data_IF_651768428642
#
_entry.id   IF_651768428642
#
_cell.length_a   1.000
_cell.length_b   1.000
_cell.length_c   1.000
_cell.angle_alpha   90.00
_cell.angle_beta   90.00
_cell.angle_gamma   90.00
#
_symmetry.space_group_name_H-M   'P 1'
#
loop_
_entity.id
_entity.type
_entity.pdbx_description
1 polymer ?
#
# COMPACT_ATOMS: atom_id res chain seq x y z
N UNK A 1 -10.99 10.17 15.44
CA UNK A 1 -9.95 11.04 14.95
C UNK A 1 -8.90 10.57 15.45
N UNK A 2 -7.93 10.10 14.78
CA UNK A 2 -6.36 9.77 15.73
C UNK A 2 -6.00 10.96 15.33
N UNK A 3 -4.93 11.60 15.81
CA UNK A 3 -4.45 12.42 15.77
C UNK A 3 -2.79 11.98 14.88
N UNK A 4 -2.21 12.86 13.37
CA UNK A 4 -1.23 12.23 12.97
C UNK A 4 -0.25 11.80 13.77
N UNK A 5 0.00 12.70 14.98
CA UNK A 5 0.94 12.61 16.08
C UNK A 5 0.89 10.98 16.82
N UNK A 6 -0.07 10.89 17.20
CA UNK A 6 -0.60 9.12 17.70
C UNK A 6 0.03 8.19 16.95
N UNK A 7 -0.37 8.34 15.56
CA UNK A 7 -0.68 7.39 14.54
C UNK A 7 0.74 7.40 14.47
N UNK A 8 1.49 8.57 14.59
CA UNK A 8 3.49 8.45 14.43
C UNK A 8 3.50 7.41 15.30
N UNK A 9 3.73 8.23 16.56
CA UNK A 9 3.77 7.55 18.02
C UNK A 9 3.96 6.22 17.40
N UNK A 10 2.70 5.14 17.19
CA UNK A 10 2.54 3.82 17.19
C UNK A 10 3.33 3.30 16.32
N UNK A 11 2.78 3.75 15.04
CA UNK A 11 3.88 3.21 14.15
C UNK A 11 5.38 3.63 14.14
N UNK A 12 5.80 4.58 14.47
CA UNK A 12 7.04 4.60 14.84
C UNK A 12 8.04 3.69 16.21
N UNK A 13 7.26 3.28 16.98
CA UNK A 13 7.67 2.30 18.03
C UNK A 13 7.23 0.88 17.23
N UNK A 14 6.58 0.65 16.22
CA UNK A 14 6.59 -0.71 15.90
C UNK A 14 7.59 -0.69 14.78
N UNK A 15 7.98 0.25 14.10
CA UNK A 15 9.19 -0.05 12.97
C UNK A 15 10.51 0.02 14.16
N UNK A 16 10.97 0.60 15.30
CA UNK A 16 11.57 0.46 16.31
C UNK A 16 12.25 -0.77 16.30
N UNK A 17 11.11 -1.80 16.38
CA UNK A 17 11.02 -2.87 17.22
C UNK A 17 11.01 -4.16 15.76
N UNK A 18 10.68 -3.54 14.23
CA UNK A 18 10.80 -4.58 13.57
C UNK A 18 11.74 -4.36 12.14
N UNK A 19 11.79 -3.31 12.42
CA UNK A 19 13.45 -2.71 11.13
C UNK A 19 14.44 -3.73 11.57
N UNK A 20 15.40 -4.03 12.98
CA UNK A 20 16.10 -4.54 12.88
C UNK A 20 16.17 -6.16 12.88
N UNK A 21 15.08 -6.40 12.85
CA UNK A 21 14.92 -8.29 13.10
C UNK A 21 14.64 -8.32 11.14
N UNK A 22 13.70 -7.51 10.54
CA UNK A 22 13.55 -7.57 9.35
C UNK A 22 15.04 -7.29 8.21
N UNK A 23 15.45 -6.24 8.51
CA UNK A 23 17.00 -5.94 8.11
C UNK A 23 18.20 -7.60 8.00
N UNK A 24 17.73 -7.83 9.87
CA UNK A 24 18.64 -9.12 9.82
C UNK A 24 18.24 -10.25 8.76
N UNK A 25 17.42 -10.23 8.70
CA UNK A 25 16.27 -11.75 8.10
C UNK A 25 16.99 -11.46 6.28
N UNK A 26 16.54 -10.12 5.93
CA UNK A 26 16.65 -9.46 4.08
C UNK A 26 18.65 -10.00 4.17
N UNK A 27 19.22 -9.98 4.98
CA UNK A 27 20.93 -10.26 4.91
C UNK A 27 21.29 -11.51 4.96
N UNK A 28 20.44 -12.36 6.16
CA UNK A 28 20.53 -13.72 6.12
C UNK A 28 19.91 -14.38 4.63
N UNK A 29 19.15 -13.89 3.87
CA UNK A 29 18.14 -14.61 3.25
C UNK A 29 19.09 -14.22 1.86
N UNK A 30 19.65 -12.84 1.73
CA UNK A 30 20.54 -12.61 0.72
C UNK A 30 19.28 -12.01 -0.36
N UNK A 31 18.48 -11.54 0.32
CA UNK A 31 17.61 -10.78 -0.92
C UNK A 31 18.06 -9.29 -0.93
N UNK A 32 18.74 -8.33 0.40
CA UNK A 32 19.06 -7.54 0.03
C UNK A 32 20.76 -8.03 0.92
N UNK A 33 21.34 -7.01 -0.10
CA UNK A 33 22.57 -7.20 0.50
C UNK A 33 23.20 -5.31 0.86
N UNK A 34 22.74 -4.55 0.28
CA UNK A 34 23.06 -3.05 -0.05
C UNK A 34 21.52 -2.41 0.54
N UNK A 35 21.94 -1.52 1.44
CA UNK A 35 21.06 -0.63 2.18
C UNK A 35 21.12 0.99 1.83
N UNK A 36 20.47 1.37 1.43
CA UNK A 36 20.14 2.94 0.21
C UNK A 36 19.66 4.01 1.97
N UNK A 37 20.33 4.66 2.74
CA UNK A 37 20.07 5.54 3.26
C UNK A 37 18.80 5.97 2.22
N UNK A 38 17.04 6.69 3.35
CA UNK A 38 16.32 7.42 2.37
C UNK A 38 16.25 8.70 3.46
N UNK A 39 15.58 9.82 3.03
CA UNK A 39 15.50 11.00 3.39
C UNK A 39 14.52 10.57 4.59
N UNK A 40 13.32 10.13 4.25
CA UNK A 40 12.35 9.52 5.12
C UNK A 40 12.71 7.99 5.34
N UNK A 41 12.02 8.29 6.65
CA UNK A 41 12.43 6.51 8.08
C UNK A 41 10.91 5.94 7.34
N UNK A 42 10.85 4.58 7.60
CA UNK A 42 9.90 3.86 7.19
C UNK A 42 8.38 4.25 7.94
N UNK A 43 8.88 4.85 9.26
CA UNK A 43 7.38 5.21 10.00
C UNK A 43 6.98 6.50 9.42
N UNK A 44 7.88 7.42 8.85
CA UNK A 44 7.26 8.71 7.98
C UNK A 44 6.46 7.83 6.67
N UNK A 45 7.15 7.56 6.08
CA UNK A 45 6.16 6.57 4.93
C UNK A 45 5.32 6.07 4.99
N UNK A 46 5.02 5.25 6.40
CA UNK A 46 4.18 4.26 6.91
C UNK A 46 2.57 5.23 7.15
N UNK A 47 3.23 6.51 7.95
CA UNK A 47 2.07 7.10 8.31
C UNK A 47 1.17 7.87 7.46
N UNK A 48 1.97 8.51 6.68
CA UNK A 48 1.80 9.19 5.51
C UNK A 48 0.82 8.32 4.41
N UNK A 49 0.88 7.19 4.38
CA UNK A 49 0.14 6.35 3.90
C UNK A 49 -1.36 5.62 4.87
N UNK A 50 -1.47 5.87 6.01
CA UNK A 50 -2.16 5.27 7.11
C UNK A 50 -3.08 6.75 6.67
N UNK A 51 -2.72 7.84 7.17
CA UNK A 51 -3.36 9.35 6.61
C UNK A 51 -3.55 9.71 5.79
N UNK A 52 -3.72 9.06 4.32
CA UNK A 52 -4.41 9.41 3.50
C UNK A 52 -4.92 8.23 3.37
N UNK A 53 -5.07 6.97 3.73
CA UNK A 53 -6.29 6.37 3.74
C UNK A 53 -7.30 6.29 4.58
N UNK A 54 -6.82 7.40 5.87
CA UNK A 54 -7.95 8.15 7.07
C UNK A 54 -8.75 9.29 6.00
N UNK A 55 -8.25 10.19 5.02
CA UNK A 55 -8.46 11.09 4.81
C UNK A 55 -9.66 11.50 3.44
N UNK A 56 -9.90 10.00 3.51
CA UNK A 56 -10.57 9.74 2.30
C UNK A 56 -10.36 10.26 1.08
N UNK A 57 -9.42 10.80 0.52
CA UNK A 57 -9.01 11.45 -1.03
C UNK A 57 -8.97 9.96 -1.74
N UNK A 58 -9.07 10.20 -3.05
CA UNK A 58 -9.24 9.39 -4.01
C UNK A 58 -7.60 8.92 -4.77
N UNK A 59 -7.28 9.80 -4.81
CA UNK A 59 -6.15 9.64 -5.44
C UNK A 59 -4.53 9.63 -4.56
N UNK A 60 -3.72 8.99 -4.56
CA UNK A 60 -2.45 9.39 -3.46
C UNK A 60 -1.80 10.57 -4.01
N UNK A 61 -1.46 10.57 -5.41
CA UNK A 61 -0.75 12.08 -6.31
C UNK A 61 -1.21 12.90 -5.31
N UNK A 62 -2.65 13.45 -5.71
CA UNK A 62 -3.22 15.03 -4.85
C UNK A 62 -2.70 15.08 -3.64
N UNK A 63 -3.47 14.03 -2.98
CA UNK A 63 -3.57 14.10 -1.54
C UNK A 63 -1.93 14.41 -1.31
N UNK A 64 -0.87 13.64 -1.45
CA UNK A 64 0.89 13.98 -1.41
C UNK A 64 1.33 14.77 -2.03
N UNK A 65 1.08 15.48 -3.06
CA UNK A 65 1.20 16.92 -3.76
C UNK A 65 1.15 17.81 -3.41
N UNK A 66 -0.37 17.90 -3.04
CA UNK A 66 -1.28 19.32 -3.20
C UNK A 66 -1.61 19.36 -1.46
N UNK A 67 -1.71 18.27 -0.44
CA UNK A 67 -2.30 18.46 0.84
C UNK A 67 -1.45 18.31 1.57
N UNK A 68 -0.81 16.94 1.65
CA UNK A 68 0.44 16.61 2.66
C UNK A 68 1.81 17.46 2.43
N UNK A 69 2.30 17.57 1.15
CA UNK A 69 3.56 18.53 0.93
C UNK A 69 3.13 19.85 1.40
N UNK A 70 2.33 20.76 1.46
CA UNK A 70 1.62 22.32 1.59
C UNK A 70 1.42 22.50 3.22
N UNK A 71 0.78 21.43 3.47
CA UNK A 71 0.13 21.43 4.96
C UNK A 71 1.01 20.84 5.90
N UNK A 72 1.61 19.57 6.17
CA UNK A 72 2.27 19.10 6.86
C UNK A 72 4.08 19.14 6.92
N UNK A 73 4.30 20.09 5.69
CA UNK A 73 5.91 19.64 5.33
C UNK A 73 6.44 20.51 6.85
N UNK A 74 5.79 21.21 7.85
CA UNK A 74 7.09 21.78 8.81
C UNK A 74 6.92 20.24 9.55
N UNK A 75 6.40 19.36 10.01
CA UNK A 75 6.07 18.06 10.66
C UNK A 75 7.25 17.29 9.72
N UNK A 76 7.65 17.32 8.44
CA UNK A 76 8.21 16.57 7.46
C UNK A 76 8.56 17.42 6.86
N UNK A 77 10.53 18.09 7.35
CA UNK A 77 11.03 19.04 6.76
C UNK A 77 11.60 17.95 5.24
N UNK A 78 12.44 17.15 5.22
CA UNK A 78 13.11 16.34 4.19
C UNK A 78 11.99 15.40 3.13
N UNK A 79 10.72 16.02 2.78
CA UNK A 79 9.35 15.38 1.78
C UNK A 79 10.47 14.86 0.85
N UNK A 80 10.34 13.80 -0.05
CA UNK A 80 10.87 13.28 -1.23
C UNK A 80 10.16 13.49 -2.28
N UNK A 81 10.43 13.48 -3.82
CA UNK A 81 9.34 13.50 -4.81
C UNK A 81 8.74 12.64 -4.78
N UNK A 82 7.07 12.74 -5.40
CA UNK A 82 6.25 12.00 -5.22
C UNK A 82 6.63 10.83 -5.76
N UNK A 83 7.59 10.49 -7.50
CA UNK A 83 8.63 9.26 -7.63
C UNK A 83 9.16 8.39 -6.88
N UNK A 84 10.18 9.49 -6.10
CA UNK A 84 10.58 8.70 -4.75
C UNK A 84 9.97 8.23 -3.61
N UNK A 85 8.59 9.13 -3.76
CA UNK A 85 7.39 8.36 -2.17
C UNK A 85 7.21 7.27 -2.79
N UNK A 86 6.95 6.55 -3.73
CA UNK A 86 6.18 5.75 -5.09
C UNK A 86 7.30 4.57 -4.60
N UNK A 87 8.12 5.04 -4.45
CA UNK A 87 9.85 3.49 -3.97
C UNK A 87 9.80 3.59 -2.92
N UNK A 88 9.56 4.26 -2.41
CA UNK A 88 9.57 3.59 -0.40
C UNK A 88 7.99 3.15 -0.27
N UNK A 89 7.27 3.85 -0.44
CA UNK A 89 5.62 2.74 -0.51
C UNK A 89 5.95 1.20 -0.57
N UNK A 90 6.62 0.81 -1.95
CA UNK A 90 6.96 -0.72 -2.31
C UNK A 90 7.95 -1.00 -1.31
N UNK A 91 8.80 -0.39 -0.50
CA UNK A 91 9.89 -0.40 0.14
C UNK A 91 9.13 -1.18 1.96
N UNK A 92 8.12 -0.38 1.98
CA UNK A 92 7.80 -0.67 3.23
C UNK A 92 6.39 -1.25 3.49
N UNK A 93 5.77 -1.25 2.30
CA UNK A 93 4.64 -2.68 1.91
C UNK A 93 4.92 -3.72 3.10
N UNK A 94 6.01 -4.05 3.32
CA UNK A 94 6.19 -6.01 4.31
C UNK A 94 6.22 -5.20 5.53
N UNK A 95 6.62 -4.22 6.12
CA UNK A 95 6.33 -3.78 7.25
C UNK A 95 5.23 -3.20 7.73
N UNK A 96 4.36 -2.53 6.89
CA UNK A 96 2.60 -2.04 6.68
C UNK A 96 1.89 -3.36 7.22
N UNK A 97 1.93 -4.22 6.19
CA UNK A 97 1.63 -5.46 6.39
C UNK A 97 1.19 -6.19 7.55
N UNK A 98 2.70 -6.24 8.09
CA UNK A 98 3.10 -6.82 9.25
C UNK A 98 2.36 -6.12 10.22
N UNK A 99 2.45 -4.55 10.31
CA UNK A 99 1.73 -3.60 11.17
C UNK A 99 0.51 -4.01 11.12
N UNK A 100 -0.60 -4.31 10.38
CA UNK A 100 -2.03 -4.17 9.80
C UNK A 100 -2.95 -5.64 10.36
N UNK A 101 -1.59 -6.63 10.50
CA UNK A 101 -1.83 -8.36 10.31
C UNK A 101 -2.45 -8.35 11.70
N UNK A 102 -2.06 -8.14 13.29
CA UNK A 102 -2.53 -8.01 14.10
C UNK A 102 -3.71 -6.92 14.14
N UNK A 103 -4.05 -6.40 14.20
CA UNK A 103 -4.94 -4.99 13.78
C UNK A 103 -6.24 -5.35 13.55
N UNK A 104 -6.19 -6.50 12.26
CA UNK A 104 -7.79 -7.25 11.88
C UNK A 104 -8.56 -8.03 12.88
N UNK A 105 -9.85 -8.07 12.38
CA UNK A 105 -10.46 -8.65 13.45
C UNK A 105 -10.32 -10.35 13.00
N UNK A 106 -10.11 -11.04 14.21
CA UNK A 106 -10.15 -12.71 13.72
C UNK A 106 -11.42 -12.69 12.64
N UNK A 107 -10.58 -13.19 11.24
CA UNK A 107 -11.68 -13.62 10.23
C UNK A 107 -12.88 -14.74 10.66
N UNK A 108 -14.09 -14.42 10.33
CA UNK A 108 -15.53 -15.10 11.10
C UNK A 108 -15.60 -16.77 9.80
N UNK A 109 -14.41 -16.60 8.91
CA UNK A 109 -14.54 -17.61 8.10
C UNK A 109 -14.93 -17.74 6.61
N UNK A 110 -16.21 -16.51 7.05
CA UNK A 110 -16.68 -15.73 5.37
C UNK A 110 -15.84 -14.50 4.83
N UNK A 111 -14.99 -14.70 3.51
CA UNK A 111 -14.27 -13.67 2.97
C UNK A 111 -15.61 -13.64 2.08
N UNK A 112 -15.84 -12.32 1.98
CA UNK A 112 -16.63 -11.49 0.43
C UNK A 112 -15.39 -11.06 -0.60
N UNK A 113 -14.95 -12.27 -1.83
CA UNK A 113 -14.44 -11.37 -2.73
C UNK A 113 -15.62 -11.32 -3.83
N UNK A 114 -15.74 -9.32 -4.16
CA UNK A 114 -16.29 -9.36 -4.89
C UNK A 114 -15.95 -9.32 -6.24
N UNK A 115 -16.44 -10.69 -6.91
CA UNK A 115 -16.05 -11.00 -8.54
C UNK A 115 -15.74 -9.69 -9.47
N UNK A 116 -14.91 -9.25 -9.71
CA UNK A 116 -14.39 -7.84 -10.42
C UNK A 116 -14.15 -8.88 -11.83
N UNK A 117 -15.73 -8.60 -12.49
CA UNK A 117 -15.52 -8.77 -13.72
C UNK A 117 -14.27 -8.77 -14.63
N UNK A 118 -13.35 -9.32 -15.43
CA UNK A 118 -12.13 -9.20 -16.44
C UNK A 118 -12.69 -9.22 -17.47
N UNK A 119 -12.76 -8.10 -18.09
CA UNK A 119 -13.53 -7.84 -19.79
C UNK A 119 -12.32 -8.18 -20.06
N UNK A 120 -12.28 -9.05 -20.74
CA UNK A 120 -10.93 -9.65 -21.86
C UNK A 120 -11.06 -9.54 -23.89
N UNK A 121 -12.46 -9.35 -23.62
CA UNK A 121 -13.19 -8.52 -25.04
C UNK A 121 -14.24 -7.94 -25.33
N UNK A 122 -14.80 -7.59 -25.98
CA UNK A 122 -16.25 -6.87 -26.76
C UNK A 122 -17.23 -8.32 -26.99
N UNK A 123 -18.15 -7.76 -26.12
CA UNK A 123 -20.01 -9.25 -26.63
C UNK A 123 -19.81 -9.22 -28.60
N UNK A 124 -19.34 -8.33 -29.01
CA UNK A 124 -19.59 -8.93 -30.37
C UNK A 124 -18.27 -9.35 -30.84
N UNK A 125 -17.02 -9.75 -30.11
CA UNK A 125 -16.26 -10.51 -30.79
C UNK A 125 -15.67 -11.77 -29.75
N UNK A 126 -16.91 -12.02 -28.99
CA UNK A 126 -16.50 -13.54 -28.38
C UNK A 126 -16.75 -14.34 -29.66
N UNK A 127 -17.24 -14.34 -30.52
CA UNK A 127 -17.36 -15.99 -32.09
C UNK A 127 -15.21 -15.75 -32.07
N UNK A 128 -14.87 -14.49 -32.25
CA UNK A 128 -13.71 -13.97 -32.84
C UNK A 128 -12.20 -14.61 -32.12
N UNK A 129 -12.27 -14.04 -30.83
CA UNK A 129 -12.09 -14.03 -29.65
C UNK A 129 -10.66 -15.58 -29.25
N UNK A 130 -9.15 -15.43 -29.71
CA UNK A 130 -8.88 -16.83 -29.51
C UNK A 130 -7.79 -17.02 -28.55
N UNK A 131 -7.14 -15.47 -27.94
CA UNK A 131 -6.24 -15.24 -27.19
C UNK A 131 -6.48 -15.78 -25.38
N UNK A 132 -7.65 -16.01 -25.58
CA UNK A 132 -8.26 -16.70 -24.05
C UNK A 132 -9.89 -18.00 -24.67
N UNK A 133 -9.34 -18.66 -25.91
CA UNK A 133 -10.40 -19.54 -25.98
C UNK A 133 -10.12 -20.70 -24.70
N UNK A 134 -11.34 -21.21 -24.47
CA UNK A 134 -11.76 -22.18 -23.51
C UNK A 134 -11.56 -22.00 -22.07
N UNK A 135 -10.77 -20.37 -21.70
CA UNK A 135 -10.33 -20.45 -20.47
C UNK A 135 -11.59 -18.93 -20.31
N UNK A 136 -11.78 -18.24 -21.09
CA UNK A 136 -12.53 -17.18 -20.96
C UNK A 136 -14.25 -17.31 -20.73
N UNK A 137 -14.94 -17.27 -19.99
CA UNK A 137 -16.83 -17.50 -20.25
C UNK A 137 -17.44 -16.16 -19.74
N UNK A 138 -18.58 -16.07 -20.52
CA UNK A 138 -19.57 -15.14 -19.82
C UNK A 138 -20.08 -14.93 -18.42
N UNK A 139 -19.60 -14.07 -17.44
CA UNK A 139 -20.21 -14.22 -16.13
C UNK A 139 -20.98 -12.98 -15.65
N UNK A 140 -22.15 -12.97 -14.86
CA UNK A 140 -22.77 -12.13 -14.68
C UNK A 140 -22.01 -10.92 -13.38
N UNK A 141 -21.53 -10.36 -13.77
CA UNK A 141 -21.59 -9.02 -12.57
C UNK A 141 -22.35 -9.13 -11.33
N UNK A 142 -22.14 -8.50 -10.10
CA UNK A 142 -23.28 -8.02 -9.20
C UNK A 142 -23.97 -6.74 -9.76
N UNK A 143 -23.67 -6.35 -10.90
CA UNK A 143 -24.46 -5.00 -11.80
C UNK A 143 -25.11 -5.75 -12.83
N UNK A 144 -25.11 -7.24 -13.02
CA UNK A 144 -25.95 -7.42 -14.24
C UNK A 144 -25.03 -7.77 -15.56
#
# INVERSE_FOLDING_TARGET
MDSLDAIYVDVDDFCLFFEPQWLKHLIASGEKQHIKLSRLASSEVMTILIAFHQSGYRDFKTYYTKFFCQYWRHYFPDLVSYTRMLKLLQATLPALCSYLKPRFDKPTGIVFIDSTSLKVCHNMRIPRHQVFAGEAKRGKGTMG
#
